data_IF_528741963619
#
_entry.id   IF_528741963619
#
_cell.length_a   1.000
_cell.length_b   1.000
_cell.length_c   1.000
_cell.angle_alpha   90.00
_cell.angle_beta   90.00
_cell.angle_gamma   90.00
#
_symmetry.space_group_name_H-M   'P 1'
#
loop_
_entity.id
_entity.type
_entity.pdbx_description
1 polymer ?
#
# COMPACT_ATOMS: atom_id res chain seq x y z
N UNK A 1 -14.44 2.79 -73.41
CA UNK A 1 -13.50 3.35 -72.87
C UNK A 1 -14.24 3.31 -71.25
N UNK A 2 -13.99 2.21 -70.46
CA UNK A 2 -14.79 2.47 -69.17
C UNK A 2 -14.14 1.43 -68.14
N UNK A 3 -12.92 1.55 -68.53
CA UNK A 3 -12.25 0.26 -67.36
C UNK A 3 -11.13 1.21 -66.45
N UNK A 4 -11.07 2.73 -66.38
CA UNK A 4 -9.97 3.47 -65.80
C UNK A 4 -11.06 3.96 -64.42
N UNK A 5 -12.50 4.00 -64.72
CA UNK A 5 -13.05 4.44 -63.27
C UNK A 5 -13.73 3.19 -62.40
N UNK A 6 -14.00 2.24 -62.88
CA UNK A 6 -13.93 1.07 -61.97
C UNK A 6 -12.71 0.60 -61.23
N UNK A 7 -11.15 0.60 -61.89
CA UNK A 7 -10.14 0.83 -61.14
C UNK A 7 -9.72 1.51 -60.05
N UNK A 8 -10.20 2.83 -60.15
CA UNK A 8 -10.42 4.08 -59.46
C UNK A 8 -11.05 4.04 -58.22
N UNK A 9 -12.41 3.07 -58.52
CA UNK A 9 -13.78 3.29 -57.50
C UNK A 9 -12.78 2.06 -56.73
N UNK A 10 -12.26 1.03 -56.93
CA UNK A 10 -11.47 -0.17 -56.28
C UNK A 10 -10.92 0.03 -55.26
N UNK A 11 -9.62 0.94 -55.98
CA UNK A 11 -8.98 1.43 -55.77
C UNK A 11 -8.65 2.24 -53.78
N UNK A 12 -9.87 3.53 -54.36
CA UNK A 12 -10.42 3.75 -53.16
C UNK A 12 -11.11 3.56 -52.21
N UNK A 13 -11.47 2.04 -52.39
CA UNK A 13 -12.20 1.50 -51.26
C UNK A 13 -11.04 0.54 -50.49
N UNK A 14 -10.39 -0.04 -51.19
CA UNK A 14 -9.11 -0.90 -50.49
C UNK A 14 -8.08 0.09 -49.62
N UNK A 15 -8.08 1.29 -49.97
CA UNK A 15 -7.70 2.63 -49.01
C UNK A 15 -8.58 3.24 -47.92
N UNK A 16 -9.24 3.18 -47.94
CA UNK A 16 -11.10 3.43 -47.04
C UNK A 16 -10.77 2.20 -45.94
N UNK A 17 -10.47 0.91 -46.15
CA UNK A 17 -9.96 0.03 -45.46
C UNK A 17 -8.87 -0.17 -44.65
N UNK A 18 -7.74 -0.08 -45.60
CA UNK A 18 -6.43 0.29 -44.70
C UNK A 18 -6.67 1.75 -44.01
N UNK A 19 -6.94 2.73 -44.05
CA UNK A 19 -7.38 3.43 -43.48
C UNK A 19 -7.92 3.83 -42.12
N UNK A 20 -9.32 2.75 -42.30
CA UNK A 20 -9.98 2.56 -40.92
C UNK A 20 -9.54 1.03 -40.16
N UNK A 21 -8.58 0.59 -40.86
CA UNK A 21 -7.76 -0.27 -39.82
C UNK A 21 -7.00 0.59 -39.71
N UNK A 22 -5.72 1.23 -39.92
CA UNK A 22 -4.88 1.88 -38.83
C UNK A 22 -5.37 3.08 -38.25
N UNK A 23 -6.84 3.47 -38.34
CA UNK A 23 -7.52 4.28 -37.46
C UNK A 23 -7.69 3.54 -35.95
N UNK A 24 -8.56 2.17 -36.49
CA UNK A 24 -8.41 1.09 -35.42
C UNK A 24 -7.36 1.12 -34.48
N UNK A 25 -5.97 0.76 -34.87
CA UNK A 25 -4.90 0.66 -34.14
C UNK A 25 -4.34 2.10 -33.37
N UNK A 26 -4.60 2.52 -34.07
CA UNK A 26 -4.17 4.00 -33.28
C UNK A 26 -4.99 4.24 -32.30
N UNK A 27 -6.41 4.32 -32.54
CA UNK A 27 -7.61 4.41 -31.03
C UNK A 27 -7.02 2.98 -29.96
N UNK A 28 -6.56 1.72 -30.50
CA UNK A 28 -6.04 0.86 -29.64
C UNK A 28 -5.41 0.88 -28.79
N UNK A 29 -3.94 1.70 -29.18
CA UNK A 29 -2.88 1.79 -28.89
C UNK A 29 -2.59 3.19 -27.80
N UNK A 30 -3.67 4.21 -28.36
CA UNK A 30 -3.79 4.87 -27.01
C UNK A 30 -4.90 4.86 -26.39
N UNK A 31 -6.04 3.71 -25.91
CA UNK A 31 -7.01 3.52 -25.11
C UNK A 31 -5.77 2.31 -24.46
N UNK A 32 -5.05 1.76 -24.87
CA UNK A 32 -4.12 0.63 -24.37
C UNK A 32 -3.57 1.33 -22.85
N UNK A 33 -2.65 2.64 -23.34
CA UNK A 33 -1.69 3.57 -22.58
C UNK A 33 -2.28 4.02 -21.38
N UNK A 34 -3.55 5.02 -22.26
CA UNK A 34 -4.84 5.88 -20.68
C UNK A 34 -5.07 4.70 -19.89
N UNK A 35 -5.58 3.60 -19.96
CA UNK A 35 -6.29 2.52 -19.47
C UNK A 35 -4.85 1.93 -18.17
N UNK A 36 -3.92 1.47 -18.82
CA UNK A 36 -2.80 0.88 -17.96
C UNK A 36 -2.16 2.64 -16.88
N UNK A 37 -2.54 3.53 -17.56
CA UNK A 37 -1.96 4.76 -16.83
C UNK A 37 -3.37 5.03 -15.53
N UNK A 38 -4.43 4.61 -15.94
CA UNK A 38 -5.41 4.80 -14.87
C UNK A 38 -5.45 3.55 -14.21
N UNK A 39 -5.10 2.43 -14.26
CA UNK A 39 -4.64 1.20 -13.32
C UNK A 39 -3.89 1.76 -12.30
N UNK A 40 -2.37 2.04 -12.73
CA UNK A 40 -1.53 2.36 -12.46
C UNK A 40 -1.53 3.32 -11.02
N UNK A 41 -2.57 4.22 -11.19
CA UNK A 41 -2.66 5.64 -10.23
C UNK A 41 -3.61 4.95 -9.57
N UNK A 42 -4.53 4.23 -9.88
CA UNK A 42 -5.61 3.54 -8.84
C UNK A 42 -4.91 2.50 -7.67
N UNK A 43 -4.23 2.02 -8.57
CA UNK A 43 -3.18 1.12 -8.08
C UNK A 43 -2.55 1.73 -6.84
N UNK A 44 -1.74 2.75 -7.12
CA UNK A 44 -1.37 3.70 -6.43
C UNK A 44 -1.83 4.49 -4.58
N UNK A 45 -3.01 4.58 -5.52
CA UNK A 45 -4.41 5.68 -4.34
C UNK A 45 -4.58 3.99 -3.01
N UNK A 46 -4.86 3.06 -2.94
CA UNK A 46 -5.44 1.94 -2.93
C UNK A 46 -4.36 1.44 -1.91
N UNK A 47 -2.95 1.53 -2.51
CA UNK A 47 -1.75 1.20 -1.77
C UNK A 47 -1.58 2.03 -0.60
N UNK A 48 -1.91 3.69 -1.11
CA UNK A 48 -1.32 4.82 -0.14
C UNK A 48 -2.86 4.63 1.53
N UNK A 49 -3.72 4.14 0.74
CA UNK A 49 -5.07 4.18 1.63
C UNK A 49 -4.51 3.42 2.50
N UNK A 50 -4.63 1.83 2.29
CA UNK A 50 -4.31 1.23 2.80
C UNK A 50 -2.97 1.09 3.94
N UNK A 51 -1.72 2.00 3.41
CA UNK A 51 -0.63 2.33 4.18
C UNK A 51 -1.08 3.40 5.81
N UNK A 52 -1.93 4.19 4.89
CA UNK A 52 -2.45 5.22 6.07
C UNK A 52 -3.43 4.32 6.99
N UNK A 53 -4.19 3.70 6.88
CA UNK A 53 -5.33 2.57 7.53
C UNK A 53 -4.24 1.90 8.51
N UNK A 54 -3.51 1.10 7.67
CA UNK A 54 -2.40 0.39 8.52
C UNK A 54 -1.63 0.88 10.01
N UNK A 55 -0.92 2.25 9.60
CA UNK A 55 -0.40 3.43 10.79
C UNK A 55 -1.38 3.38 11.57
N UNK A 56 -2.61 3.84 11.46
CA UNK A 56 -3.86 4.73 12.11
C UNK A 56 -4.00 3.16 13.11
N UNK A 57 -4.12 1.95 12.26
CA UNK A 57 -4.90 0.62 13.34
C UNK A 57 -3.76 0.48 13.70
N UNK A 58 -2.22 0.38 13.96
CA UNK A 58 -0.85 0.61 14.69
C UNK A 58 -0.92 1.12 15.85
N UNK A 59 -0.81 2.52 15.39
CA UNK A 59 -1.18 3.57 16.56
C UNK A 59 -1.99 3.72 17.41
N UNK A 60 -3.40 3.27 17.03
CA UNK A 60 -3.91 2.92 17.96
C UNK A 60 -4.20 1.78 19.08
N UNK A 61 -3.72 0.84 18.38
CA UNK A 61 -3.00 -0.55 19.52
C UNK A 61 -2.05 -0.14 20.39
N UNK A 62 -1.19 0.77 20.11
CA UNK A 62 -0.02 1.41 20.77
C UNK A 62 -0.92 2.45 21.91
N UNK A 63 -1.46 3.16 21.47
CA UNK A 63 -2.10 4.03 22.33
C UNK A 63 -3.53 2.77 23.44
N UNK A 64 -3.48 1.94 23.41
CA UNK A 64 -4.65 1.05 23.92
C UNK A 64 -3.30 0.00 25.08
N UNK A 65 -2.29 0.02 24.33
CA UNK A 65 -1.13 -1.02 24.91
C UNK A 65 -0.59 0.14 26.33
N UNK A 66 -0.46 1.23 26.28
CA UNK A 66 -0.53 2.63 27.08
C UNK A 66 -1.54 2.82 27.80
N UNK A 67 -2.93 2.81 27.40
CA UNK A 67 -3.93 2.64 28.40
C UNK A 67 -3.34 1.60 29.21
N UNK A 68 -3.47 0.34 29.17
CA UNK A 68 -3.13 -0.63 29.85
C UNK A 68 -2.19 -0.30 30.84
N UNK A 69 -0.94 0.19 30.63
CA UNK A 69 0.35 0.39 31.65
C UNK A 69 -0.12 1.67 32.58
N UNK A 70 -1.06 2.08 32.03
CA UNK A 70 -1.46 3.50 32.88
C UNK A 70 -2.32 2.73 34.18
N UNK A 71 -3.24 1.59 33.96
CA UNK A 71 -4.18 1.12 34.55
C UNK A 71 -3.39 0.23 35.99
N UNK A 72 -2.27 -0.60 35.21
CA UNK A 72 -1.55 -1.26 36.14
C UNK A 72 -0.42 -1.50 35.55
N UNK A 73 0.71 -0.90 36.16
CA UNK A 73 2.14 -0.94 35.92
C UNK A 73 3.37 -2.31 35.85
N UNK A 74 2.02 -3.24 35.97
CA UNK A 74 2.73 -4.48 35.66
C UNK A 74 2.23 -5.37 34.81
N UNK A 75 0.94 -5.09 33.98
CA UNK A 75 0.19 -5.09 32.88
C UNK A 75 0.63 -5.79 31.62
N UNK A 76 0.56 -7.05 31.18
CA UNK A 76 1.11 -7.62 30.15
C UNK A 76 -0.33 -7.76 28.67
N UNK A 77 0.11 -6.76 27.76
CA UNK A 77 -0.98 -6.79 27.10
C UNK A 77 -0.25 -7.16 25.41
N UNK A 78 -1.36 -8.22 24.82
CA UNK A 78 -1.24 -8.16 23.13
C UNK A 78 -2.28 -8.00 22.24
N UNK A 79 -2.03 -7.39 20.89
CA UNK A 79 -3.20 -7.12 20.24
C UNK A 79 -2.67 -7.59 18.63
N UNK A 80 -3.21 -8.54 18.10
CA UNK A 80 -3.02 -8.56 16.90
C UNK A 80 -3.55 -7.63 15.92
N UNK A 81 -2.89 -7.01 15.09
CA UNK A 81 -3.13 -5.66 14.03
C UNK A 81 -2.94 -6.11 12.36
N UNK A 82 -4.11 -6.83 11.89
CA UNK A 82 -4.74 -7.02 10.71
C UNK A 82 -4.20 -6.23 9.43
N UNK A 83 -3.12 -6.82 8.87
CA UNK A 83 -2.75 -5.50 7.68
C UNK A 83 -3.35 -5.58 6.82
N UNK A 84 -4.03 -4.15 6.13
CA UNK A 84 -4.93 -4.28 4.80
C UNK A 84 -4.24 -4.68 3.73
N UNK A 85 -2.57 -4.55 4.24
CA UNK A 85 -1.43 -5.08 2.56
C UNK A 85 -1.27 -6.25 2.89
N UNK A 86 -2.30 -7.13 1.96
CA UNK A 86 -1.74 -8.60 1.82
C UNK A 86 -0.46 -9.12 1.07
N UNK A 87 0.22 -9.71 1.44
CA UNK A 87 1.34 -10.34 0.84
C UNK A 87 2.14 -10.23 -0.47
N UNK A 88 1.87 -9.74 -1.55
CA UNK A 88 2.40 -9.35 -2.61
C UNK A 88 3.00 -8.07 -3.17
N UNK A 89 3.15 -7.37 -2.32
CA UNK A 89 3.64 -5.97 -2.50
C UNK A 89 5.02 -5.88 -2.28
N UNK A 90 5.95 -6.42 -3.11
CA UNK A 90 6.95 -6.32 -3.77
C UNK A 90 8.24 -4.82 -2.75
N UNK A 91 7.42 -4.21 -1.88
CA UNK A 91 7.50 -2.89 -1.97
C UNK A 91 8.84 -2.37 -0.70
N UNK A 92 8.75 -3.86 0.35
CA UNK A 92 9.96 -3.84 1.11
C UNK A 92 9.61 -2.43 2.12
N UNK A 93 8.52 -2.93 2.59
CA UNK A 93 8.10 -1.43 3.48
C UNK A 93 8.69 -2.14 4.89
N UNK A 94 8.90 -1.10 6.01
CA UNK A 94 9.43 -1.35 6.90
C UNK A 94 8.53 -0.20 7.90
N UNK A 95 8.20 -0.93 8.84
CA UNK A 95 7.33 -0.52 10.33
C UNK A 95 8.34 -0.32 11.01
N UNK A 96 8.09 1.07 11.54
CA UNK A 96 9.23 1.98 12.86
C UNK A 96 8.12 2.01 13.90
N UNK A 97 8.31 1.48 15.05
CA UNK A 97 8.21 1.78 16.14
C UNK A 97 9.13 2.72 16.81
N UNK A 98 8.62 4.11 17.61
CA UNK A 98 9.38 5.17 18.20
C UNK A 98 8.62 5.71 19.00
N UNK A 99 9.53 6.30 20.13
CA UNK A 99 8.80 6.75 20.95
C UNK A 99 7.52 8.21 20.72
N UNK A 100 7.65 8.45 19.59
CA UNK A 100 6.91 9.58 19.04
C UNK A 100 5.84 9.38 17.87
N UNK A 101 6.21 8.32 17.37
CA UNK A 101 5.58 8.01 16.05
C UNK A 101 5.89 6.68 15.71
N UNK A 102 4.45 6.57 14.62
CA UNK A 102 4.78 4.47 14.53
C UNK A 102 4.47 5.01 12.56
N UNK A 103 6.08 4.80 12.32
CA UNK A 103 6.05 5.32 10.85
C UNK A 103 6.46 3.98 9.93
N UNK A 104 5.87 3.91 8.43
CA UNK A 104 6.00 2.94 7.28
C UNK A 104 6.95 3.81 6.32
N UNK A 105 7.90 3.01 6.28
CA UNK A 105 8.80 3.58 5.11
C UNK A 105 9.21 2.49 3.97
N UNK A 106 9.41 2.33 2.79
CA UNK A 106 9.96 1.84 2.16
C UNK A 106 12.26 1.62 2.32
N UNK A 107 12.05 0.66 1.70
CA UNK A 107 13.59 0.75 1.58
C UNK A 107 14.92 2.07 1.49
N UNK A 108 14.29 2.47 0.52
CA UNK A 108 15.12 3.52 0.17
C UNK A 108 14.61 4.73 0.84
N UNK A 109 13.62 4.47 1.79
CA UNK A 109 13.11 5.87 2.46
C UNK A 109 12.52 7.19 1.40
N UNK A 110 12.15 6.84 0.13
CA UNK A 110 11.76 8.06 -0.90
C UNK A 110 10.20 8.17 -0.20
N UNK A 111 9.80 6.97 0.13
CA UNK A 111 8.15 6.91 0.57
C UNK A 111 7.60 7.00 1.94
N UNK A 112 7.60 7.53 2.99
CA UNK A 112 7.16 7.65 4.12
C UNK A 112 6.47 8.23 4.71
N UNK A 113 5.47 7.26 5.55
CA UNK A 113 4.02 8.04 6.03
C UNK A 113 4.64 7.80 7.87
N UNK A 114 3.60 8.50 8.57
CA UNK A 114 4.08 9.05 9.69
C UNK A 114 2.59 8.74 10.79
N UNK A 115 2.48 8.34 11.98
CA UNK A 115 1.37 8.63 12.76
C UNK A 115 1.65 9.56 13.96
N UNK A 116 2.01 10.05 15.12
CA UNK A 116 2.62 10.67 15.52
C UNK A 116 1.48 9.50 16.70
N UNK A 117 1.98 9.30 17.98
CA UNK A 117 1.62 8.65 18.97
C UNK A 117 1.86 9.58 20.58
N UNK A 118 0.75 9.54 20.90
CA UNK A 118 0.85 10.14 22.36
C UNK A 118 1.97 9.54 23.70
N UNK A 119 2.56 8.66 23.34
CA UNK A 119 3.40 7.84 24.64
C UNK A 119 2.77 8.11 25.79
N UNK A 120 1.54 8.41 26.23
CA UNK A 120 0.87 8.47 28.00
C UNK A 120 1.53 7.89 28.44
N UNK A 121 2.00 6.84 28.57
CA UNK A 121 1.81 6.10 29.77
C UNK A 121 3.96 6.16 29.84
N UNK A 122 4.34 5.55 30.72
CA UNK A 122 5.97 5.42 31.31
C UNK A 122 6.52 4.41 30.57
N UNK A 123 5.62 3.51 29.70
CA UNK A 123 6.03 2.90 28.92
C UNK A 123 6.83 3.00 27.61
N UNK A 124 8.69 2.57 27.56
CA UNK A 124 9.01 2.49 26.19
C UNK A 124 8.60 2.15 25.08
N UNK A 125 8.41 2.97 24.15
CA UNK A 125 7.99 2.28 22.68
C UNK A 125 9.21 2.54 21.56
N UNK A 126 9.16 0.47 21.08
CA UNK A 126 10.35 0.15 20.18
C UNK A 126 10.11 -0.95 19.48
N UNK A 127 10.24 -0.89 18.11
CA UNK A 127 10.80 -2.06 17.06
C UNK A 127 10.71 -1.27 15.61
N UNK A 128 11.05 -2.78 15.12
CA UNK A 128 11.29 -2.80 13.66
C UNK A 128 10.74 -3.79 13.25
N UNK A 129 10.35 -3.92 12.36
CA UNK A 129 9.41 -4.98 11.49
C UNK A 129 9.60 -4.89 10.17
N UNK A 130 9.59 -5.51 9.38
CA UNK A 130 9.86 -6.00 7.69
C UNK A 130 8.15 -6.72 7.69
N UNK A 131 7.48 -5.67 6.39
CA UNK A 131 6.00 -6.20 6.89
C UNK A 131 6.29 -7.05 5.34
N UNK A 132 7.24 -7.35 4.36
CA UNK A 132 7.19 -8.19 3.66
C UNK A 132 6.71 -9.61 3.52
N UNK A 133 5.72 -9.88 3.15
CA UNK A 133 4.87 -11.44 3.05
C UNK A 133 4.20 -11.26 4.58
N UNK A 134 3.69 -10.02 5.41
CA UNK A 134 3.27 -9.93 7.01
C UNK A 134 1.33 -9.28 6.46
N UNK A 135 0.87 -10.33 7.03
CA UNK A 135 -0.60 -9.96 6.83
C UNK A 135 -1.15 -9.76 8.36
N UNK A 136 -0.60 -10.12 9.45
CA UNK A 136 -0.26 -9.30 11.08
C UNK A 136 0.83 -9.31 11.47
N UNK A 137 0.70 -8.21 12.55
CA UNK A 137 1.58 -7.47 13.03
C UNK A 137 1.14 -7.34 14.84
N UNK A 138 1.91 -7.73 15.83
CA UNK A 138 1.65 -8.11 17.31
C UNK A 138 2.15 -6.41 17.72
N UNK A 139 1.36 -5.67 18.77
CA UNK A 139 1.84 -5.19 19.46
C UNK A 139 1.19 -5.20 20.77
N UNK A 140 2.86 -5.08 21.36
CA UNK A 140 2.57 -6.14 22.95
C UNK A 140 3.27 -5.34 24.21
N UNK A 141 2.62 -4.78 25.23
CA UNK A 141 3.41 -4.17 26.65
C UNK A 141 3.95 -6.06 27.42
N UNK A 142 4.82 -5.78 27.74
CA UNK A 142 5.46 -6.66 28.64
C UNK A 142 6.70 -5.49 29.23
N UNK A 143 6.83 -5.67 30.80
CA UNK A 143 7.89 -5.01 31.85
C UNK A 143 8.23 -3.36 31.37
N UNK A 144 7.05 -2.66 31.12
CA UNK A 144 7.13 -1.22 30.84
C UNK A 144 7.48 -1.17 29.43
N UNK A 145 7.37 -1.75 28.71
CA UNK A 145 7.62 -1.75 27.05
C UNK A 145 6.82 -2.09 26.05
N UNK A 146 6.61 -1.07 25.25
CA UNK A 146 5.39 -1.85 24.35
C UNK A 146 6.49 -1.75 22.96
N UNK A 147 6.09 -2.99 21.98
CA UNK A 147 7.15 -3.70 21.17
C UNK A 147 5.89 -4.06 20.12
N UNK A 148 6.77 -3.43 18.59
CA UNK A 148 5.90 -4.50 17.82
C UNK A 148 6.73 -5.48 16.47
N UNK A 149 6.05 -6.32 16.83
CA UNK A 149 6.66 -7.54 16.08
C UNK A 149 5.31 -8.57 15.52
N UNK A 150 5.98 -9.18 14.53
CA UNK A 150 5.70 -10.30 13.38
C UNK A 150 4.99 -11.73 14.53
N UNK A 151 5.91 -12.36 15.48
CA UNK A 151 5.28 -13.48 16.64
C UNK A 151 4.45 -12.71 17.43
N UNK A 152 3.46 -13.87 17.60
CA UNK A 152 2.35 -13.56 18.64
C UNK A 152 3.29 -13.71 20.02
N UNK A 153 3.09 -12.50 20.94
CA UNK A 153 3.75 -12.98 22.28
C UNK A 153 3.60 -14.26 23.08
N UNK A 154 4.32 -14.77 23.64
CA UNK A 154 3.74 -16.16 24.37
C UNK A 154 3.54 -16.08 25.80
N UNK A 155 3.14 -14.72 26.76
CA UNK A 155 3.10 -14.17 27.83
C UNK A 155 1.64 -14.85 28.58
#
# INVERSE_FOLDING_TARGET
>A
MTFKRRDEEAAATEIGYILTFFLGLMFLTTFSVWTFDIQQATEERWTNEAIEENLREVAEAVERADAAMRIDSNASYAEPVYLRLSADTGLGLILLLTEEAVTITDSSQAKMFSQDISAASDATHSGEVNLAGADIVWISLQQGKITVGLEQPGF
#
